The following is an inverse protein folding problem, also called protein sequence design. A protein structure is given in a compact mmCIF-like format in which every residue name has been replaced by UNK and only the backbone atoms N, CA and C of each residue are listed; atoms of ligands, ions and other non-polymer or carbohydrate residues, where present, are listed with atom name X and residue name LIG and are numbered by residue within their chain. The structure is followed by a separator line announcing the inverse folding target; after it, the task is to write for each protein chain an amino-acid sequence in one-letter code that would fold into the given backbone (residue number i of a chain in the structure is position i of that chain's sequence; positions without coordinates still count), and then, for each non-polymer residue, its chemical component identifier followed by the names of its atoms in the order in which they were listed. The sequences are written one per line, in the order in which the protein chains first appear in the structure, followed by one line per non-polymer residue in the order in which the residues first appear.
data_IF_222916349990
#
_entry.id   IF_222916349990
#
_cell.length_a   1.000
_cell.length_b   1.000
_cell.length_c   1.000
_cell.angle_alpha   90.00
_cell.angle_beta   90.00
_cell.angle_gamma   90.00
#
_symmetry.space_group_name_H-M   'P 1'
#
loop_
_entity.id
_entity.type
_entity.pdbx_description
1 polymer ?
#
# COMPACT_ATOMS: atom_id res chain seq x y z
N UNK A 1 -24.23 -24.86 19.89
CA UNK A 1 -23.63 -23.84 20.22
C UNK A 1 -21.81 -24.05 20.00
N UNK A 2 -21.32 -25.07 19.61
CA UNK A 2 -19.67 -25.26 19.76
C UNK A 2 -19.61 -25.16 17.55
N UNK A 3 -20.92 -25.19 16.75
CA UNK A 3 -21.04 -25.54 15.65
C UNK A 3 -21.02 -24.06 14.89
N UNK A 4 -21.43 -22.90 15.88
CA UNK A 4 -21.37 -21.63 14.91
C UNK A 4 -20.37 -20.95 15.43
N UNK A 5 -19.47 -21.29 16.19
CA UNK A 5 -17.94 -20.73 16.13
C UNK A 5 -16.91 -21.49 15.23
N UNK A 6 -17.13 -22.32 14.53
CA UNK A 6 -16.90 -23.28 13.52
C UNK A 6 -16.39 -22.35 11.94
N UNK A 7 -17.69 -22.16 11.51
CA UNK A 7 -18.21 -21.05 10.30
C UNK A 7 -17.44 -19.54 10.25
N UNK A 8 -17.53 -18.92 11.61
CA UNK A 8 -16.80 -17.47 11.70
C UNK A 8 -15.16 -17.56 11.91
N UNK A 9 -14.59 -19.00 12.32
CA UNK A 9 -13.57 -18.84 12.33
C UNK A 9 -12.97 -19.81 10.48
N UNK A 10 -14.00 -20.27 10.19
CA UNK A 10 -13.49 -20.37 8.81
C UNK A 10 -13.48 -19.43 7.85
N UNK A 11 -14.69 -18.48 7.85
CA UNK A 11 -14.94 -16.73 7.09
C UNK A 11 -13.50 -16.13 7.67
N UNK A 12 -12.93 -16.65 9.06
CA UNK A 12 -12.23 -15.53 9.41
C UNK A 12 -10.70 -16.17 8.66
N UNK A 13 -10.40 -17.43 8.26
CA UNK A 13 -9.49 -18.03 7.79
C UNK A 13 -8.72 -17.51 6.29
N UNK A 14 -10.05 -16.57 5.55
CA UNK A 14 -9.49 -15.99 4.49
C UNK A 14 -8.44 -14.88 4.65
N UNK A 15 -8.76 -14.76 5.45
CA UNK A 15 -7.56 -13.14 5.62
C UNK A 15 -6.26 -13.79 5.91
N UNK A 16 -5.94 -13.79 5.00
CA UNK A 16 -4.09 -14.77 4.96
C UNK A 16 -3.47 -13.49 6.12
N UNK A 17 -2.72 -14.43 7.22
CA UNK A 17 -1.82 -13.51 8.23
C UNK A 17 -0.85 -12.50 7.47
N UNK A 18 -0.41 -13.21 6.36
CA UNK A 18 0.31 -11.96 5.44
C UNK A 18 -0.75 -10.49 5.12
N UNK A 19 -1.60 -10.55 4.71
CA UNK A 19 -2.92 -9.28 4.79
C UNK A 19 -3.20 -9.75 3.56
N UNK A 20 -4.61 -8.45 3.41
CA UNK A 20 -5.19 -8.94 2.38
C UNK A 20 -5.01 -8.71 0.81
N UNK A 21 -4.92 -9.62 -0.13
CA UNK A 21 -3.95 -9.79 -1.49
C UNK A 21 -5.05 -8.63 -2.51
N UNK A 22 -6.42 -8.21 -2.38
CA UNK A 22 -6.76 -7.68 -3.37
C UNK A 22 -6.07 -5.96 -2.41
N UNK A 23 -6.73 -5.57 -1.15
CA UNK A 23 -5.68 -4.26 -0.56
C UNK A 23 -4.23 -4.22 -1.64
N UNK A 24 -3.17 -5.19 -1.37
CA UNK A 24 -1.82 -4.88 -1.94
C UNK A 24 -2.01 -5.00 -3.42
N UNK A 25 -2.91 -5.80 -4.03
CA UNK A 25 -3.29 -5.46 -5.54
C UNK A 25 -3.61 -3.79 -6.05
N UNK A 26 -4.42 -3.20 -5.62
CA UNK A 26 -5.17 -1.71 -5.65
C UNK A 26 -3.98 -1.02 -5.12
N UNK A 27 -3.24 -0.88 -4.08
CA UNK A 27 -2.14 -0.19 -3.95
C UNK A 27 -0.94 -0.55 -5.08
N UNK A 28 -1.09 -1.29 -5.42
CA UNK A 28 0.39 -1.38 -6.59
C UNK A 28 0.48 -0.96 -7.84
N UNK A 29 -1.52 -1.31 -8.21
CA UNK A 29 -2.27 -0.26 -9.40
C UNK A 29 -2.18 1.35 -8.75
N UNK A 30 -2.36 1.74 -7.84
CA UNK A 30 -2.75 2.96 -7.49
C UNK A 30 -1.41 3.89 -7.70
N UNK A 31 -0.33 2.97 -7.04
CA UNK A 31 0.92 3.31 -7.15
C UNK A 31 1.36 3.27 -8.70
N UNK A 32 1.07 2.26 -9.56
CA UNK A 32 1.84 2.31 -11.27
C UNK A 32 1.06 3.83 -11.74
N UNK A 33 -0.08 4.07 -11.16
CA UNK A 33 -0.48 5.85 -12.07
C UNK A 33 -0.23 6.71 -11.56
N UNK A 34 0.61 6.86 -10.00
CA UNK A 34 0.91 7.95 -9.56
C UNK A 34 2.29 7.76 -10.14
N UNK A 35 3.39 6.74 -10.64
CA UNK A 35 4.51 6.76 -10.94
C UNK A 35 4.00 7.26 -12.48
N UNK A 36 3.03 6.93 -13.31
CA UNK A 36 2.91 7.33 -14.78
C UNK A 36 3.14 8.68 -14.75
N UNK A 37 2.78 9.97 -13.63
CA UNK A 37 2.43 11.15 -13.74
C UNK A 37 3.01 11.94 -12.99
N UNK A 38 4.19 11.19 -12.33
CA UNK A 38 5.24 11.78 -11.22
C UNK A 38 6.04 12.50 -12.03
N UNK A 39 6.87 12.11 -12.95
CA UNK A 39 7.86 13.07 -14.14
C UNK A 39 7.74 14.08 -14.28
N UNK A 40 6.31 14.74 -14.59
CA UNK A 40 5.85 16.07 -14.58
C UNK A 40 5.63 17.33 -13.44
N UNK A 41 6.19 16.42 -12.54
CA UNK A 41 6.04 17.02 -11.08
C UNK A 41 7.23 17.08 -10.03
N UNK A 42 7.55 18.17 -9.34
CA UNK A 42 8.67 18.96 -8.66
C UNK A 42 8.41 18.94 -7.15
N UNK A 43 7.39 17.77 -7.09
CA UNK A 43 7.07 18.03 -5.42
C UNK A 43 8.43 17.17 -4.54
N UNK A 44 8.57 17.19 -3.73
CA UNK A 44 9.44 15.95 -3.17
C UNK A 44 9.29 14.57 -3.10
N UNK A 45 7.73 14.39 -3.25
CA UNK A 45 7.82 12.69 -3.07
C UNK A 45 7.92 12.48 -4.64
N UNK A 46 7.61 13.01 -5.97
CA UNK A 46 7.80 13.01 -7.25
C UNK A 46 9.63 12.80 -7.50
N UNK A 47 9.85 13.75 -6.86
CA UNK A 47 11.58 13.94 -7.16
C UNK A 47 12.03 12.53 -6.52
N UNK A 48 12.04 11.61 -5.27
CA UNK A 48 12.09 10.79 -4.37
C UNK A 48 11.95 9.88 -5.65
N UNK A 49 10.82 9.61 -6.21
CA UNK A 49 10.49 7.94 -7.05
C UNK A 49 11.00 8.61 -8.58
N UNK A 50 11.01 9.66 -9.06
CA UNK A 50 12.08 9.87 -10.25
C UNK A 50 13.67 9.15 -10.16
N UNK A 51 14.70 9.77 -8.98
CA UNK A 51 15.79 9.18 -8.72
C UNK A 51 15.45 7.84 -8.13
N UNK A 52 14.54 7.11 -7.47
CA UNK A 52 14.58 5.98 -7.07
C UNK A 52 14.58 4.70 -9.11
N UNK A 53 13.28 5.33 -9.40
CA UNK A 53 13.27 4.74 -10.71
C UNK A 53 14.41 5.13 -11.36
N UNK A 54 15.33 5.96 -11.54
CA UNK A 54 16.55 6.08 -12.16
C UNK A 54 17.36 4.74 -11.90
N UNK A 55 17.88 4.58 -10.48
CA UNK A 55 18.26 4.22 -9.77
C UNK A 55 18.28 2.64 -9.74
N UNK A 56 17.24 2.07 -9.79
CA UNK A 56 16.45 0.32 -9.96
C UNK A 56 15.86 -0.18 -10.91
N UNK A 57 14.66 0.61 -11.02
CA UNK A 57 13.81 0.69 -11.97
C UNK A 57 12.16 1.02 -11.71
N UNK A 58 11.25 0.91 -12.47
CA UNK A 58 10.07 1.30 -12.07
C UNK A 58 8.99 0.21 -11.63
N UNK A 59 9.16 -0.65 -11.72
CA UNK A 59 8.50 -2.09 -10.82
C UNK A 59 8.89 -1.75 -9.18
N UNK A 60 10.44 -1.69 -9.64
CA UNK A 60 10.74 -1.34 -7.52
C UNK A 60 10.18 -0.08 -7.34
N UNK A 61 10.50 1.00 -8.13
CA UNK A 61 9.80 2.29 -7.44
C UNK A 61 8.24 2.13 -7.22
N UNK A 62 6.98 1.31 -7.96
CA UNK A 62 5.72 1.10 -8.06
C UNK A 62 5.72 0.58 -6.69
N UNK A 63 6.44 -0.81 -6.07
CA UNK A 63 6.31 -1.30 -4.54
C UNK A 63 6.96 -0.65 -3.59
N UNK A 64 7.92 0.01 -3.97
CA UNK A 64 8.54 1.18 -2.68
C UNK A 64 7.11 2.14 -2.55
N UNK A 65 6.87 2.25 -3.09
CA UNK A 65 5.50 3.54 -3.08
C UNK A 65 4.31 3.28 -2.70
N UNK A 66 4.02 2.02 -2.88
CA UNK A 66 2.40 1.10 -2.30
C UNK A 66 3.31 0.61 -0.75
N UNK A 67 4.58 0.23 -0.49
CA UNK A 67 4.71 -0.12 1.08
C UNK A 67 4.90 1.42 1.91
N UNK A 68 5.15 2.38 1.23
CA UNK A 68 5.13 3.49 1.79
C UNK A 68 3.83 4.05 1.79
N UNK A 69 2.87 3.85 0.89
CA UNK A 69 1.70 4.04 1.45
C UNK A 69 0.76 3.11 2.95
N UNK A 70 1.22 1.91 2.13
CA UNK A 70 0.62 1.31 3.28
C UNK A 70 0.75 1.32 4.88
N UNK A 71 2.35 1.81 4.90
CA UNK A 71 3.05 2.32 6.10
C UNK A 71 2.19 3.62 6.89
N UNK A 72 1.73 4.15 5.91
CA UNK A 72 1.37 5.72 6.46
C UNK A 72 -0.26 5.51 6.64
N UNK A 73 -1.68 4.33 5.84
CA UNK A 73 -2.67 3.83 6.09
C UNK A 73 -2.24 3.27 7.25
N UNK A 74 -1.24 2.15 7.83
CA UNK A 74 -1.59 1.67 8.68
C UNK A 74 -1.26 2.58 9.87
N UNK A 75 -0.41 3.67 10.03
CA UNK A 75 -0.22 4.77 10.98
C UNK A 75 -1.08 5.31 11.77
N UNK A 76 -1.83 5.76 10.64
CA UNK A 76 -3.19 6.13 10.74
C UNK A 76 -4.79 5.85 11.32
N UNK A 77 -4.67 4.67 11.03
CA UNK A 77 -5.37 3.36 11.51
C UNK A 77 -5.31 2.68 12.51
N UNK A 78 -4.35 2.82 12.88
CA UNK A 78 -3.77 2.50 14.35
C UNK A 78 -3.56 3.33 15.72
N UNK A 79 -3.29 4.31 15.05
CA UNK A 79 -3.22 6.09 15.99
C UNK A 79 -4.32 6.30 16.10
N UNK A 80 -5.75 6.44 14.92
CA UNK A 80 -6.53 6.98 14.88
C UNK A 80 -6.75 8.57 14.46
N UNK A 81 -5.11 8.81 14.05
CA UNK A 81 -4.82 10.52 13.48
C UNK A 81 -5.40 10.29 12.07
N UNK A 82 -5.59 12.12 11.70
CA UNK A 82 -5.78 12.11 10.23
C UNK A 82 -4.47 12.11 9.49
N UNK A 83 -4.46 12.02 8.32
CA UNK A 83 -3.96 12.14 6.99
C UNK A 83 -2.94 13.33 7.37
N UNK A 84 -1.54 13.11 7.45
CA UNK A 84 -0.84 14.09 7.29
C UNK A 84 0.51 14.29 5.97
N UNK A 85 -0.18 15.10 4.83
CA UNK A 85 0.80 14.68 4.01
C UNK A 85 2.33 15.47 3.98
N UNK A 86 3.90 14.57 4.15
CA UNK A 86 4.91 14.05 4.26
C UNK A 86 5.73 15.24 2.49
#
# INVERSE_FOLDING_TARGET
MRELLRGLSEELQGYDERGDKYLRTLLIHGSRSVLKHCQSKTDKRSDWLSQLMCRRNKNIATVALANKNARIIWAILSKGEQYQPC
#
